data_IF_995035164926
#
_entry.id   IF_995035164926
#
_cell.length_a   1.000
_cell.length_b   1.000
_cell.length_c   1.000
_cell.angle_alpha   90.00
_cell.angle_beta   90.00
_cell.angle_gamma   90.00
#
_symmetry.space_group_name_H-M   'P 1'
#
loop_
_entity.id
_entity.type
_entity.pdbx_description
1 polymer ?
#
# COMPACT_ATOMS: atom_id res chain seq x y z
N UNK A 1 -27.77 6.51 3.66
CA UNK A 1 -27.20 6.06 5.10
C UNK A 1 -26.88 4.80 4.65
N UNK A 2 -24.99 5.10 4.80
CA UNK A 2 -24.14 3.83 4.60
C UNK A 2 -24.54 2.80 5.27
N UNK A 3 -24.68 1.48 5.22
CA UNK A 3 -24.59 0.47 5.97
C UNK A 3 -23.48 0.69 6.90
N UNK A 4 -23.58 0.18 8.62
CA UNK A 4 -22.11 -0.15 9.32
C UNK A 4 -21.34 -0.85 9.05
N UNK A 5 -21.29 -1.88 8.05
CA UNK A 5 -20.42 -2.60 7.59
C UNK A 5 -19.42 -2.15 5.98
N UNK A 6 -20.10 -0.91 5.34
CA UNK A 6 -19.91 -0.10 4.63
C UNK A 6 -18.34 0.62 5.02
N UNK A 7 -18.92 1.54 6.27
CA UNK A 7 -18.04 2.83 6.73
C UNK A 7 -16.95 1.56 7.97
N UNK A 8 -17.04 0.75 8.34
CA UNK A 8 -16.53 -0.40 8.69
C UNK A 8 -14.93 -0.45 7.45
N UNK A 9 -15.64 -0.69 6.45
CA UNK A 9 -14.52 -1.07 5.48
C UNK A 9 -13.33 0.34 4.97
N UNK A 10 -14.55 1.34 4.71
CA UNK A 10 -13.74 2.81 4.68
C UNK A 10 -12.83 2.71 5.35
N UNK A 11 -13.35 2.90 6.73
CA UNK A 11 -12.15 3.13 8.09
C UNK A 11 -11.13 2.04 7.44
N UNK A 12 -11.14 0.73 7.40
CA UNK A 12 -10.23 -0.07 7.97
C UNK A 12 -9.33 0.06 6.53
N UNK A 13 -9.65 0.48 5.49
CA UNK A 13 -9.13 0.86 4.12
C UNK A 13 -8.17 2.06 4.18
N UNK A 14 -8.66 3.48 5.37
CA UNK A 14 -8.22 4.92 5.42
C UNK A 14 -6.93 4.51 6.22
N UNK A 15 -7.44 3.78 7.81
CA UNK A 15 -6.24 3.02 8.13
C UNK A 15 -5.34 2.72 7.93
N UNK A 16 -5.25 1.83 7.22
CA UNK A 16 -3.94 1.06 6.14
C UNK A 16 -3.21 2.40 5.42
N UNK A 17 -3.65 3.27 4.64
CA UNK A 17 -3.08 4.60 4.13
C UNK A 17 -3.11 4.95 5.05
N UNK A 18 -3.41 5.81 6.00
CA UNK A 18 -2.72 6.44 6.61
C UNK A 18 -1.54 6.18 7.55
N UNK A 19 -1.21 4.82 7.84
CA UNK A 19 -0.19 4.23 8.59
C UNK A 19 0.75 4.61 7.73
N UNK A 20 0.72 4.45 6.57
CA UNK A 20 1.62 4.63 5.39
C UNK A 20 1.97 6.29 4.86
N UNK A 21 1.34 6.45 4.10
CA UNK A 21 1.12 8.02 3.66
C UNK A 21 0.79 9.16 3.98
N UNK A 22 -0.03 8.65 5.66
CA UNK A 22 -1.44 9.91 5.62
C UNK A 22 -0.47 10.70 6.66
N UNK A 23 -0.99 11.91 6.70
CA UNK A 23 -0.04 12.68 7.69
C UNK A 23 -1.82 13.53 8.33
N UNK A 24 -1.55 13.85 9.77
CA UNK A 24 -2.25 14.88 10.47
C UNK A 24 -1.38 16.20 10.73
N UNK A 25 -1.99 17.61 9.85
CA UNK A 25 -0.97 18.65 10.50
C UNK A 25 -2.60 19.68 10.53
N UNK A 26 -2.00 20.49 11.19
CA UNK A 26 -2.60 21.80 12.03
C UNK A 26 -2.56 22.77 11.13
N UNK A 27 -3.83 22.88 10.44
CA UNK A 27 -4.14 24.18 9.16
C UNK A 27 -5.39 25.19 9.52
N UNK A 28 -4.68 26.54 10.15
CA UNK A 28 -5.54 27.66 10.44
C UNK A 28 -6.43 27.43 12.39
N UNK A 29 -5.58 26.81 12.57
CA UNK A 29 -5.93 25.77 14.08
C UNK A 29 -6.81 24.92 13.90
N UNK A 30 -7.06 24.15 13.17
CA UNK A 30 -7.72 23.02 12.93
C UNK A 30 -6.87 21.48 12.23
N UNK A 31 -7.19 20.42 12.91
CA UNK A 31 -6.67 19.10 12.83
C UNK A 31 -6.95 18.73 10.80
N UNK A 32 -6.44 18.60 10.10
CA UNK A 32 -6.52 18.10 8.93
C UNK A 32 -5.64 17.36 8.89
N UNK A 33 -6.77 15.94 7.99
CA UNK A 33 -6.00 14.56 7.71
C UNK A 33 -5.64 14.66 5.95
N UNK A 34 -4.23 14.96 6.08
CA UNK A 34 -4.03 14.86 4.42
C UNK A 34 -3.13 13.73 3.82
N UNK A 35 -3.10 13.38 3.01
CA UNK A 35 -2.57 12.48 2.06
C UNK A 35 -1.78 12.87 0.58
N UNK A 36 -0.69 12.78 0.41
CA UNK A 36 0.25 13.21 -0.93
C UNK A 36 0.26 12.20 -1.95
N UNK A 37 0.01 11.92 -2.76
CA UNK A 37 -0.18 11.46 -4.16
C UNK A 37 0.33 11.61 -5.05
N UNK A 38 1.33 10.38 -5.59
CA UNK A 38 1.82 10.92 -7.01
C UNK A 38 0.71 11.25 -8.33
N UNK A 39 1.20 12.14 -8.99
CA UNK A 39 -0.28 12.56 -10.02
C UNK A 39 -0.28 11.15 -11.54
N UNK A 40 0.48 10.62 -11.25
CA UNK A 40 0.29 9.48 -12.08
C UNK A 40 -0.59 8.32 -11.48
N UNK A 41 -0.70 8.20 -10.14
CA UNK A 41 -2.16 7.50 -9.60
C UNK A 41 -3.07 8.34 -8.96
N UNK A 42 -3.67 8.97 -10.12
CA UNK A 42 -5.10 9.39 -9.84
C UNK A 42 -5.90 8.70 -9.09
N UNK A 43 -6.02 7.44 -9.80
CA UNK A 43 -7.14 6.29 -9.03
C UNK A 43 -6.94 6.21 -7.81
N UNK A 44 -5.72 6.07 -7.19
CA UNK A 44 -5.50 6.08 -5.72
C UNK A 44 -6.03 7.28 -4.53
N UNK A 45 -5.48 8.17 -5.41
CA UNK A 45 -6.14 10.25 -5.19
C UNK A 45 -7.89 9.67 -4.84
N UNK A 46 -8.68 9.27 -5.66
CA UNK A 46 -9.86 9.16 -6.23
C UNK A 46 -10.51 8.09 -5.07
N UNK A 47 -9.83 7.16 -4.68
CA UNK A 47 -10.24 5.74 -4.02
C UNK A 47 -10.05 6.43 -2.81
N UNK A 48 -8.88 7.22 -2.08
CA UNK A 48 -8.90 7.75 -0.69
C UNK A 48 -10.22 8.79 -0.75
N UNK A 49 -10.56 9.87 -1.76
CA UNK A 49 -11.60 10.77 -1.43
C UNK A 49 -13.04 10.19 -1.34
N UNK A 50 -12.80 9.22 -1.91
CA UNK A 50 -14.72 8.05 -1.98
C UNK A 50 -14.65 7.62 -0.93
N UNK A 51 -13.46 6.90 -0.29
CA UNK A 51 -13.75 6.19 1.57
C UNK A 51 -13.74 7.36 2.46
N UNK A 52 -12.90 8.72 2.10
CA UNK A 52 -12.96 9.40 3.21
C UNK A 52 -14.50 10.24 3.35
N UNK A 53 -14.91 10.15 1.90
CA UNK A 53 -16.41 11.29 1.92
C UNK A 53 -17.61 10.12 2.53
N UNK A 54 -17.03 8.64 2.59
CA UNK A 54 -17.89 7.64 3.04
C UNK A 54 -17.80 7.64 4.66
N UNK A 55 -16.90 8.18 5.16
CA UNK A 55 -16.25 8.58 6.78
C UNK A 55 -16.35 10.13 7.46
N UNK A 56 -16.68 10.90 6.71
CA UNK A 56 -16.86 12.38 7.20
C UNK A 56 -18.04 13.09 6.43
N UNK A 57 -19.03 13.46 6.75
CA UNK A 57 -19.67 14.77 6.15
C UNK A 57 -19.10 15.94 5.99
N UNK A 58 -17.56 16.29 5.93
CA UNK A 58 -17.17 17.05 5.76
C UNK A 58 -16.45 17.16 4.12
N UNK A 59 -16.64 18.48 3.55
CA UNK A 59 -15.90 18.30 1.95
C UNK A 59 -14.63 18.31 2.01
N UNK A 60 -14.09 17.04 1.63
CA UNK A 60 -12.72 17.18 1.12
C UNK A 60 -12.41 17.51 -0.25
N UNK A 61 -10.84 18.25 0.04
CA UNK A 61 -10.77 19.04 -0.33
C UNK A 61 -9.40 18.62 -1.14
N UNK A 62 -9.12 18.54 -2.54
CA UNK A 62 -8.12 18.48 -3.60
C UNK A 62 -7.37 19.85 -4.33
N UNK A 63 -5.72 19.55 -4.12
CA UNK A 63 -5.17 20.63 -4.44
C UNK A 63 -4.27 19.80 -5.06
N UNK A 64 -3.15 20.48 -5.79
CA UNK A 64 -2.17 20.20 -6.37
C UNK A 64 -0.97 20.98 -5.56
N UNK A 65 0.28 20.62 -5.32
CA UNK A 65 1.19 20.85 -4.60
C UNK A 65 2.83 20.30 -5.48
N UNK A 66 3.64 21.33 -5.94
CA UNK A 66 4.96 21.02 -6.45
C UNK A 66 6.16 20.89 -4.97
N UNK A 67 5.91 19.61 -5.31
CA UNK A 67 7.36 18.93 -4.72
C UNK A 67 8.66 18.79 -4.99
N UNK A 68 9.46 19.99 -4.63
CA UNK A 68 10.87 20.19 -4.82
C UNK A 68 11.51 19.34 -4.00
N UNK A 69 11.46 18.33 -3.18
CA UNK A 69 12.18 17.42 -2.90
C UNK A 69 12.79 16.34 -3.76
N UNK A 70 11.40 15.82 -4.58
CA UNK A 70 12.28 14.86 -5.54
C UNK A 70 12.73 15.10 -7.00
N UNK A 71 11.99 16.33 -7.75
CA UNK A 71 12.34 17.09 -8.63
C UNK A 71 11.74 18.52 -9.08
N UNK A 72 12.72 19.38 -9.70
CA UNK A 72 11.91 20.66 -9.74
C UNK A 72 10.34 20.72 -10.40
N UNK A 73 9.99 19.50 -11.06
CA UNK A 73 8.77 19.53 -11.66
C UNK A 73 7.82 18.42 -11.21
N UNK A 74 8.32 17.73 -10.06
CA UNK A 74 7.47 16.80 -9.20
C UNK A 74 6.10 17.68 -8.47
N UNK A 75 4.97 16.92 -9.39
CA UNK A 75 3.71 17.78 -8.67
C UNK A 75 3.24 16.59 -8.04
N UNK A 76 2.23 16.69 -6.90
CA UNK A 76 1.76 15.90 -6.04
C UNK A 76 0.48 15.89 -5.87
N UNK A 77 -0.66 15.28 -6.28
CA UNK A 77 -2.15 14.92 -5.36
C UNK A 77 -1.88 15.35 -4.08
N UNK A 78 -3.08 16.16 -3.50
CA UNK A 78 -2.95 16.39 -2.36
C UNK A 78 -4.56 15.78 -2.18
N UNK A 79 -5.20 15.36 -0.98
CA UNK A 79 -6.48 15.05 -0.55
C UNK A 79 -6.37 15.54 1.28
N UNK A 80 -7.18 16.41 1.36
CA UNK A 80 -7.52 16.86 2.64
C UNK A 80 -8.49 16.69 2.83
N UNK A 81 -8.56 15.92 4.36
CA UNK A 81 -9.93 16.10 4.78
C UNK A 81 -9.50 16.97 6.09
N UNK A 82 -10.22 17.87 6.58
CA UNK A 82 -10.40 18.80 7.82
C UNK A 82 -10.99 18.18 8.86
N UNK A 83 -11.77 16.95 9.29
CA UNK A 83 -12.59 16.18 10.16
C UNK A 83 -11.40 16.05 11.29
N UNK A 84 -11.86 16.86 11.91
CA UNK A 84 -11.17 16.66 13.70
C UNK A 84 -11.34 15.45 14.16
N UNK A 85 -12.67 15.00 14.10
CA UNK A 85 -12.67 13.90 15.14
C UNK A 85 -11.87 12.51 14.23
N UNK A 86 -12.08 12.85 12.51
CA UNK A 86 -11.71 11.00 11.86
C UNK A 86 -10.01 11.51 12.08
N UNK A 87 -9.34 12.75 12.48
CA UNK A 87 -8.14 12.91 12.60
C UNK A 87 -7.55 12.52 14.23
N UNK A 88 -8.72 12.97 14.68
CA UNK A 88 -8.24 12.61 16.40
C UNK A 88 -8.41 10.99 16.55
N UNK A 89 -9.44 10.41 16.16
CA UNK A 89 -9.56 8.99 16.02
C UNK A 89 -8.21 8.08 15.35
N UNK A 90 -8.04 8.35 14.30
CA UNK A 90 -6.48 8.05 13.33
C UNK A 90 -5.32 7.70 14.15
N UNK A 91 -4.99 9.35 14.72
CA UNK A 91 -3.93 9.21 15.67
C UNK A 91 -3.96 8.58 16.93
N UNK A 92 -5.31 8.46 17.79
CA UNK A 92 -4.83 7.49 18.91
C UNK A 92 -5.46 6.46 18.48
N UNK A 93 -6.00 5.97 18.02
CA UNK A 93 -5.93 4.41 17.34
C UNK A 93 -4.79 3.50 16.62
N UNK A 94 -3.93 5.01 16.38
CA UNK A 94 -2.48 4.02 15.96
C UNK A 94 -1.28 4.89 17.19
N UNK A 95 -1.26 5.44 17.80
CA UNK A 95 -0.39 5.87 19.03
C UNK A 95 0.65 6.98 18.00
N UNK A 96 -0.02 7.85 17.44
CA UNK A 96 0.50 8.57 16.20
C UNK A 96 1.68 7.91 15.54
N UNK A 97 0.90 6.93 14.80
CA UNK A 97 1.38 6.07 13.72
C UNK A 97 2.42 5.10 14.22
N UNK A 98 2.92 5.05 15.97
CA UNK A 98 3.21 3.85 16.28
C UNK A 98 3.00 2.65 16.15
N UNK A 99 1.64 2.39 16.11
CA UNK A 99 1.21 0.81 16.35
C UNK A 99 0.28 0.58 15.02
N UNK A 100 0.29 -0.41 15.13
CA UNK A 100 -1.04 -1.21 14.04
C UNK A 100 -2.11 -1.60 14.92
N UNK A 101 -3.21 -1.04 15.54
CA UNK A 101 -3.88 -1.14 16.81
C UNK A 101 -4.45 -2.55 16.52
N UNK A 102 -4.76 -3.06 17.97
CA UNK A 102 -4.40 -4.37 17.91
C UNK A 102 -6.32 -4.97 17.61
N UNK A 103 -7.68 -4.03 17.80
CA UNK A 103 -8.39 -4.44 17.23
C UNK A 103 -8.58 -4.79 15.69
N UNK A 104 -7.68 -4.05 14.85
CA UNK A 104 -7.74 -5.05 13.46
C UNK A 104 -7.06 -6.28 13.26
N UNK A 105 -6.28 -7.24 14.24
CA UNK A 105 -6.16 -8.49 14.23
C UNK A 105 -7.75 -9.43 14.72
N UNK A 106 -8.81 -8.65 15.09
CA UNK A 106 -10.02 -8.92 15.65
C UNK A 106 -11.27 -8.59 14.61
N UNK A 107 -10.68 -8.13 13.35
CA UNK A 107 -11.88 -7.67 12.37
C UNK A 107 -12.03 -9.07 11.94
N UNK A 108 -13.00 -8.85 10.93
CA UNK A 108 -13.78 -9.78 10.41
C UNK A 108 -12.29 -10.31 9.03
N UNK A 109 -12.37 -10.92 8.30
CA UNK A 109 -11.56 -10.98 7.22
C UNK A 109 -11.41 -10.13 5.92
N UNK A 110 -12.73 -9.88 5.70
CA UNK A 110 -12.83 -8.68 4.47
C UNK A 110 -11.94 -7.42 4.75
N UNK A 111 -12.70 -6.88 6.13
CA UNK A 111 -12.15 -5.67 6.90
C UNK A 111 -10.53 -5.97 6.50
N UNK A 112 -9.83 -7.35 7.29
CA UNK A 112 -8.42 -7.26 7.63
C UNK A 112 -7.72 -7.09 5.97
N UNK A 113 -8.40 -7.41 5.00
CA UNK A 113 -8.21 -7.40 3.60
C UNK A 113 -7.96 -5.62 3.30
N UNK A 114 -9.10 -4.98 3.69
CA UNK A 114 -9.04 -3.44 3.30
C UNK A 114 -8.19 -2.82 4.31
N UNK A 115 -7.98 -3.06 5.24
CA UNK A 115 -6.82 -2.37 6.17
C UNK A 115 -5.46 -3.17 5.38
N UNK A 116 -4.72 -4.15 4.67
CA UNK A 116 -3.69 -4.72 3.88
C UNK A 116 -3.68 -3.98 2.90
N UNK A 117 -5.07 -3.59 1.96
CA UNK A 117 -5.18 -3.28 0.12
C UNK A 117 -4.55 -1.63 0.60
N UNK A 118 -5.27 -1.12 1.88
CA UNK A 118 -5.06 0.47 2.12
C UNK A 118 -3.18 0.68 2.23
N UNK A 119 -2.31 -0.17 3.13
CA UNK A 119 -1.03 -0.18 3.80
C UNK A 119 -0.24 -0.39 2.17
N UNK A 120 -0.85 -1.62 1.48
CA UNK A 120 -0.05 -2.03 0.51
C UNK A 120 -0.21 -0.91 -0.92
N UNK A 121 -1.16 0.14 -0.99
CA UNK A 121 -1.60 1.08 -2.04
C UNK A 121 -0.84 1.85 -1.96
N UNK A 122 -0.50 2.66 -0.36
CA UNK A 122 0.38 3.65 -0.08
C UNK A 122 2.08 2.88 0.21
N UNK A 123 2.93 2.03 0.92
CA UNK A 123 3.64 1.73 1.11
C UNK A 123 4.02 0.35 0.00
N UNK A 124 3.47 -0.14 -0.06
CA UNK A 124 3.86 -1.86 -0.81
C UNK A 124 4.26 -1.50 -2.91
N UNK A 125 4.88 -2.42 -2.47
CA UNK A 125 5.77 -2.02 -4.17
C UNK A 125 5.56 -3.49 -5.11
N UNK A 126 4.77 -3.43 -6.24
CA UNK A 126 5.61 -4.52 -7.75
C UNK A 126 6.05 -3.91 -8.50
N UNK A 127 7.16 -4.38 -8.50
CA UNK A 127 8.20 -4.50 -9.32
C UNK A 127 8.59 -5.52 -10.26
N UNK A 128 8.64 -4.89 -11.72
CA UNK A 128 9.04 -6.28 -13.25
C UNK A 128 10.67 -6.09 -13.00
N UNK A 129 11.45 -6.93 -12.72
CA UNK A 129 12.35 -6.56 -13.59
C UNK A 129 12.89 -6.94 -15.12
N UNK A 130 13.26 -6.25 -15.62
CA UNK A 130 13.99 -6.67 -17.00
C UNK A 130 15.10 -7.18 -17.10
N UNK A 131 15.20 -9.03 -16.96
CA UNK A 131 16.68 -9.57 -16.83
C UNK A 131 16.83 -9.26 -18.56
N UNK A 132 18.01 -8.82 -19.02
CA UNK A 132 18.79 -9.15 -19.97
C UNK A 132 19.58 -10.03 -20.03
N UNK A 133 19.21 -11.34 -20.83
CA UNK A 133 20.07 -12.30 -21.09
C UNK A 133 20.63 -12.41 -22.25
N UNK A 134 21.52 -12.19 -22.31
CA UNK A 134 22.68 -11.75 -23.60
C UNK A 134 23.31 -13.44 -23.49
N UNK A 135 22.35 -14.18 -24.14
CA UNK A 135 22.88 -15.86 -24.71
C UNK A 135 23.02 -15.87 -26.19
N UNK A 136 24.09 -15.62 -26.89
CA UNK A 136 24.38 -15.86 -27.91
C UNK A 136 23.99 -14.44 -29.12
N UNK A 137 23.81 -13.11 -28.35
CA UNK A 137 24.11 -11.84 -29.12
C UNK A 137 22.95 -12.04 -29.43
N UNK A 138 21.70 -12.56 -28.69
CA UNK A 138 20.27 -11.67 -28.88
C UNK A 138 20.26 -11.51 -27.44
N UNK A 139 19.44 -10.48 -27.29
CA UNK A 139 18.51 -10.24 -26.34
C UNK A 139 17.43 -10.38 -25.70
N UNK A 140 17.44 -11.70 -25.13
CA UNK A 140 15.88 -12.38 -24.70
C UNK A 140 15.45 -11.78 -23.28
N UNK A 141 14.53 -10.80 -23.70
CA UNK A 141 13.97 -9.92 -22.51
C UNK A 141 13.30 -11.47 -21.17
N UNK A 142 13.73 -11.67 -20.55
CA UNK A 142 12.95 -12.73 -19.77
C UNK A 142 11.90 -11.80 -18.48
N UNK A 143 11.08 -12.47 -18.78
CA UNK A 143 9.50 -11.74 -17.75
C UNK A 143 10.05 -11.94 -16.18
N UNK A 144 11.23 -13.06 -15.74
CA UNK A 144 11.39 -13.84 -14.76
C UNK A 144 11.68 -13.15 -13.31
N UNK A 145 11.15 -11.79 -13.18
CA UNK A 145 11.74 -11.37 -11.63
C UNK A 145 10.27 -10.26 -11.36
N UNK A 146 8.93 -10.75 -11.19
CA UNK A 146 8.02 -9.85 -10.63
C UNK A 146 8.06 -9.86 -9.08
N UNK A 147 8.58 -9.03 -8.53
CA UNK A 147 8.31 -9.05 -7.20
C UNK A 147 7.59 -8.04 -6.31
N UNK A 148 6.47 -8.67 -5.49
CA UNK A 148 5.45 -7.88 -4.81
C UNK A 148 6.35 -7.82 -3.14
N UNK A 149 5.90 -6.56 -2.76
CA UNK A 149 6.48 -6.47 -0.77
C UNK A 149 6.41 -5.29 -0.20
N UNK A 150 6.70 -5.46 0.75
CA UNK A 150 6.41 -4.18 1.57
C UNK A 150 7.44 -3.63 2.64
N UNK A 151 7.95 -2.49 2.87
CA UNK A 151 9.54 -1.63 3.25
C UNK A 151 8.95 -0.73 4.53
N UNK A 152 9.13 -0.98 5.33
CA UNK A 152 8.99 0.11 6.29
C UNK A 152 10.33 0.47 7.19
N UNK A 153 10.08 1.26 7.84
CA UNK A 153 10.75 1.86 9.33
C UNK A 153 10.73 1.85 10.23
N UNK A 154 9.20 1.63 10.04
CA UNK A 154 8.06 1.48 11.92
C UNK A 154 8.37 0.31 12.27
N UNK A 155 8.34 0.40 13.54
CA UNK A 155 7.96 0.07 15.25
C UNK A 155 6.94 -1.78 14.50
N UNK A 156 6.05 -0.97 13.67
CA UNK A 156 4.96 -1.94 13.61
C UNK A 156 5.13 -3.19 12.21
N UNK A 157 6.06 -3.17 11.97
CA UNK A 157 6.63 -4.02 10.85
C UNK A 157 6.36 -5.01 10.87
N UNK A 158 6.26 -5.72 11.73
CA UNK A 158 6.65 -7.31 12.26
C UNK A 158 4.84 -7.78 12.51
N UNK A 159 4.08 -6.77 13.01
CA UNK A 159 2.46 -6.59 13.33
C UNK A 159 2.07 -6.59 12.00
N UNK A 160 2.58 -5.92 11.19
CA UNK A 160 2.20 -6.04 9.60
C UNK A 160 2.01 -7.57 8.77
N UNK A 161 3.64 -7.71 9.31
CA UNK A 161 3.64 -9.20 8.69
C UNK A 161 3.08 -10.17 8.71
N UNK A 162 2.37 -10.05 10.26
CA UNK A 162 1.48 -11.48 10.60
C UNK A 162 0.07 -11.19 10.50
N UNK A 163 -0.02 -9.31 10.44
CA UNK A 163 -1.66 -9.76 9.87
C UNK A 163 -1.35 -10.29 8.13
N UNK A 164 -0.41 -9.68 7.16
CA UNK A 164 -0.50 -10.29 6.00
C UNK A 164 -0.48 -12.17 5.83
N UNK A 165 0.27 -12.59 7.04
CA UNK A 165 0.02 -14.05 7.04
C UNK A 165 -1.09 -14.97 7.75
N UNK A 166 -2.12 -13.77 8.67
CA UNK A 166 -3.30 -14.38 9.16
C UNK A 166 -4.48 -14.13 7.75
N UNK A 167 -3.90 -13.20 6.90
CA UNK A 167 -4.99 -13.90 5.69
C UNK A 167 -4.67 -15.40 4.50
N UNK A 168 -3.68 -15.74 5.32
CA UNK A 168 -3.05 -16.78 4.11
C UNK A 168 -2.01 -16.70 2.74
N UNK A 169 -1.57 -15.11 2.89
CA UNK A 169 -0.09 -14.52 2.50
C UNK A 169 0.94 -14.87 2.29
N UNK A 170 1.73 -15.46 1.77
CA UNK A 170 3.26 -16.30 1.81
C UNK A 170 4.13 -15.42 2.13
N UNK A 171 4.32 -14.76 2.88
CA UNK A 171 5.86 -13.86 3.30
C UNK A 171 7.29 -14.87 2.86
N UNK A 172 8.29 -13.77 2.23
CA UNK A 172 9.51 -14.42 2.03
C UNK A 172 10.14 -13.65 3.39
N UNK A 173 11.55 -14.21 3.75
CA UNK A 173 12.05 -13.66 4.59
C UNK A 173 12.59 -12.30 4.92
N UNK A 174 12.72 -11.91 5.93
CA UNK A 174 12.94 -10.02 6.29
C UNK A 174 14.46 -9.75 5.57
N UNK A 175 14.38 -9.04 4.72
CA UNK A 175 15.58 -8.10 4.49
C UNK A 175 15.73 -6.83 4.97
N UNK A 176 17.17 -6.58 5.38
CA UNK A 176 17.61 -5.01 5.67
C UNK A 176 18.32 -4.45 4.88
N UNK A 177 17.94 -3.32 4.49
CA UNK A 177 18.04 -2.93 3.38
C UNK A 177 19.35 -1.66 4.08
N UNK A 178 20.14 -1.02 2.91
CA UNK A 178 20.82 -0.38 3.30
C UNK A 178 20.44 0.96 3.70
N UNK A 179 20.21 1.75 5.03
CA UNK A 179 19.54 3.77 4.80
C UNK A 179 20.16 4.25 3.80
N UNK A 180 18.79 5.05 2.85
CA UNK A 180 19.03 5.64 2.26
C UNK A 180 20.30 6.78 2.35
N UNK A 181 20.35 7.43 3.40
CA UNK A 181 21.37 8.43 3.78
C UNK A 181 21.97 7.89 5.57
N UNK A 182 23.46 8.23 5.98
CA UNK A 182 23.73 8.58 7.23
C UNK A 182 22.99 9.49 8.09
N UNK A 183 22.28 8.68 9.16
CA UNK A 183 21.57 9.36 10.39
C UNK A 183 20.27 8.45 9.95
N UNK A 184 19.40 8.43 8.75
CA UNK A 184 18.28 7.56 8.16
C UNK A 184 18.01 6.16 8.79
N UNK A 185 16.60 5.93 9.16
CA UNK A 185 16.29 4.89 9.93
C UNK A 185 16.65 3.51 8.83
N UNK A 186 17.16 2.37 8.95
CA UNK A 186 17.34 1.35 8.25
C UNK A 186 16.10 0.45 8.00
N UNK A 187 15.84 0.48 6.84
CA UNK A 187 14.05 -0.09 6.07
C UNK A 187 14.24 -1.71 6.76
N UNK A 188 13.51 -2.09 6.51
CA UNK A 188 13.00 -3.81 6.52
C UNK A 188 11.87 -3.93 5.65
N UNK A 189 12.40 -4.87 5.24
CA UNK A 189 11.65 -5.47 3.62
C UNK A 189 11.37 -6.68 3.65
N UNK A 190 10.19 -7.11 3.27
CA UNK A 190 9.68 -8.54 3.07
C UNK A 190 8.98 -8.71 1.99
N UNK A 191 9.19 -9.90 0.85
CA UNK A 191 8.57 -9.88 0.10
C UNK A 191 6.94 -10.80 0.32
N UNK A 192 6.06 -10.52 -0.47
CA UNK A 192 4.58 -11.22 -0.86
C UNK A 192 4.87 -12.26 -1.99
N UNK A 193 4.29 -13.50 -1.80
CA UNK A 193 4.35 -14.55 -2.90
C UNK A 193 3.08 -13.88 -3.89
N UNK A 194 3.65 -13.58 -5.13
CA UNK A 194 2.17 -13.07 -6.22
C UNK A 194 1.13 -14.03 -6.23
N UNK A 195 1.34 -15.28 -6.14
CA UNK A 195 0.35 -15.97 -6.58
C UNK A 195 -0.43 -16.27 -5.15
N UNK A 196 -0.07 -15.91 -3.42
CA UNK A 196 -0.72 -15.99 -2.79
C UNK A 196 -1.90 -14.43 -2.76
N UNK A 197 -1.64 -13.33 -3.30
CA UNK A 197 -2.12 -12.02 -3.38
C UNK A 197 -2.74 -12.37 -3.99
N UNK A 198 -2.74 -13.26 -5.76
CA UNK A 198 -3.94 -13.57 -7.04
C UNK A 198 -5.22 -14.25 -5.94
N UNK A 199 -4.18 -15.76 -5.72
CA UNK A 199 -5.64 -16.70 -4.83
C UNK A 199 -6.34 -15.94 -3.64
N UNK A 200 -5.82 -15.05 -3.13
CA UNK A 200 -6.63 -14.52 -2.06
C UNK A 200 -7.63 -13.28 -2.41
N UNK A 201 -7.66 -12.94 -4.24
CA UNK A 201 -8.91 -12.18 -4.68
C UNK A 201 -8.60 -10.79 -4.38
N UNK A 202 -7.68 -10.60 -3.77
CA UNK A 202 -6.45 -8.89 -3.20
C UNK A 202 -6.37 -8.70 -4.86
N UNK A 203 -6.71 -6.79 -4.57
CA UNK A 203 -6.30 -6.53 -5.69
C UNK A 203 -5.70 -4.65 -5.16
N UNK A 204 -5.22 -4.21 -5.79
CA UNK A 204 -4.74 -2.62 -5.23
C UNK A 204 -5.70 -1.65 -6.00
N UNK A 205 -5.62 -0.93 -5.33
CA UNK A 205 -6.44 0.43 -6.14
C UNK A 205 -5.91 1.45 -7.06
N UNK A 206 -4.27 1.29 -7.27
CA UNK A 206 -3.38 1.63 -8.20
C UNK A 206 -2.85 1.12 -9.05
N UNK A 207 -3.78 1.25 -10.33
CA UNK A 207 -3.91 0.77 -11.75
C UNK A 207 -2.60 -0.10 -12.57
N UNK A 208 -1.76 1.09 -12.20
CA UNK A 208 -0.37 0.39 -12.48
C UNK A 208 0.17 -0.64 -11.40
N UNK A 209 0.08 -0.89 -10.44
CA UNK A 209 0.41 -1.96 -9.80
C UNK A 209 -0.23 -3.36 -10.01
N UNK A 210 -1.92 -2.97 -10.23
CA UNK A 210 -2.51 -4.01 -11.15
C UNK A 210 -1.94 -4.47 -12.37
N UNK A 211 -1.64 -3.85 -12.85
CA UNK A 211 -1.20 -3.77 -14.31
C UNK A 211 0.39 -4.96 -14.31
N UNK A 212 0.71 -4.71 -13.47
CA UNK A 212 2.14 -5.46 -13.11
C UNK A 212 1.53 -6.99 -12.89
N UNK A 213 0.79 -7.14 -11.71
CA UNK A 213 0.43 -8.42 -11.52
C UNK A 213 -0.39 -9.32 -12.35
N UNK A 214 -1.41 -8.48 -13.22
CA UNK A 214 -1.77 -9.09 -13.81
C UNK A 214 -0.64 -9.75 -15.22
N UNK A 215 0.01 -9.02 -15.48
CA UNK A 215 1.18 -9.05 -16.49
C UNK A 215 2.05 -10.72 -15.85
N UNK A 216 2.16 -10.71 -15.23
CA UNK A 216 2.51 -12.12 -14.15
C UNK A 216 1.83 -13.02 -14.24
N UNK A 217 0.63 -12.91 -13.84
CA UNK A 217 -0.17 -13.64 -13.97
C UNK A 217 -0.65 -14.12 -15.62
N UNK A 218 -0.10 -13.00 -16.47
CA UNK A 218 -0.71 -14.01 -17.64
C UNK A 218 0.79 -14.47 -18.56
N UNK A 219 1.43 -14.30 -17.44
CA UNK A 219 3.29 -15.22 -18.09
C UNK A 219 3.33 -16.28 -18.37
N UNK A 220 3.78 -16.80 -19.91
CA UNK A 220 4.29 -18.16 -19.87
C UNK A 220 4.46 -19.02 -18.91
N UNK A 221 5.40 -18.17 -18.01
CA UNK A 221 5.94 -19.19 -16.86
C UNK A 221 5.01 -19.11 -15.80
N UNK A 222 3.53 -18.56 -15.73
CA UNK A 222 2.58 -18.87 -14.56
C UNK A 222 2.37 -19.78 -15.27
N UNK A 223 1.77 -20.09 -16.51
CA UNK A 223 1.11 -21.23 -16.88
C UNK A 223 1.58 -22.58 -16.55
N UNK A 224 3.09 -22.86 -17.04
CA UNK A 224 4.00 -23.74 -16.60
C UNK A 224 3.89 -24.62 -14.98
N UNK A 225 4.20 -23.26 -14.41
CA UNK A 225 3.94 -23.92 -12.63
C UNK A 225 2.36 -23.99 -12.33
N UNK A 226 1.31 -24.00 -12.69
CA UNK A 226 -0.30 -24.44 -12.82
C UNK A 226 0.03 -25.89 -13.00
N UNK A 227 0.68 -26.19 -14.21
CA UNK A 227 0.68 -27.46 -14.85
C UNK A 227 1.72 -28.59 -14.64
N UNK A 228 2.57 -27.53 -13.60
CA UNK A 228 3.67 -29.08 -12.94
C UNK A 228 3.68 -28.33 -11.59
N UNK A 229 3.34 -28.87 -10.44
CA UNK A 229 2.96 -28.42 -9.14
C UNK A 229 4.19 -29.20 -8.65
N UNK A 230 4.41 -29.97 -8.75
CA UNK A 230 6.43 -30.55 -8.01
C UNK A 230 7.42 -29.52 -8.37
N UNK A 231 7.29 -28.41 -8.67
CA UNK A 231 8.15 -27.72 -8.98
C UNK A 231 8.06 -26.35 -8.17
N UNK A 232 7.06 -25.96 -7.46
CA UNK A 232 6.81 -24.66 -6.48
C UNK A 232 7.69 -24.88 -5.08
#
# INVERSE_FOLDING_TARGET
MLSSQSAGKSYAYILGVYLGDGCVTKYGGSNTLTFKVNTIDTDFADKISKELSSLSSIKIHHSQQTDKRWSKDSILYQVNCPDKDLCLRLREDTNNKSIIPQYVLKWDKELVKEFVVGLMDSEGYVKGRKTINVENGSTQLTNRMFSMGFCSCDTWFYDFMQIVNSLGLRTGKVTIDKPYKEGYKTPRCFSIKLQSWVDSGMRFNIARKNDRVDKWNSSPAYAHRITNPKRA
#
